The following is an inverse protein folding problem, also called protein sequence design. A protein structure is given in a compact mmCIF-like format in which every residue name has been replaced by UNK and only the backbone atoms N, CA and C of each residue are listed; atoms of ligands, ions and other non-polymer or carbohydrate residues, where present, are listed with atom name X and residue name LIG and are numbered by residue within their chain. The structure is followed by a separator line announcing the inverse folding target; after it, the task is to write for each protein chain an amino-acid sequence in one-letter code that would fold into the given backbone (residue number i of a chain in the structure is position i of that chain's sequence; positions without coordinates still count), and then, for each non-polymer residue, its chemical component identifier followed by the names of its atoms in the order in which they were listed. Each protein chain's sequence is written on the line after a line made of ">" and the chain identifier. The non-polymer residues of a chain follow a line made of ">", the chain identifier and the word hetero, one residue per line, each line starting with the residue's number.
data_IF_752426487851
#
_entry.id   IF_752426487851
#
_cell.length_a   1.000
_cell.length_b   1.000
_cell.length_c   1.000
_cell.angle_alpha   90.00
_cell.angle_beta   90.00
_cell.angle_gamma   90.00
#
_symmetry.space_group_name_H-M   'P 1'
#
loop_
_entity.id
_entity.type
_entity.pdbx_description
1 polymer ?
#
# COMPACT_ATOMS: atom_id res chain seq x y z
N UNK A 1 -24.00 14.07 -17.93
CA UNK A 1 -24.50 13.00 -18.00
C UNK A 1 -24.90 12.42 -16.51
N UNK A 2 -24.06 11.80 -16.05
CA UNK A 2 -24.09 11.47 -14.60
C UNK A 2 -24.73 12.01 -13.49
N UNK A 3 -24.01 13.62 -13.55
CA UNK A 3 -24.40 14.70 -12.35
C UNK A 3 -26.04 15.08 -12.81
N UNK A 4 -26.94 15.14 -13.48
CA UNK A 4 -28.12 14.97 -14.16
C UNK A 4 -28.64 14.36 -13.04
N UNK A 5 -28.38 12.77 -13.15
CA UNK A 5 -29.04 11.41 -12.61
C UNK A 5 -28.30 11.63 -10.97
N UNK A 6 -27.72 12.13 -10.78
CA UNK A 6 -27.34 12.41 -9.58
C UNK A 6 -27.72 13.52 -8.51
N UNK A 7 -28.47 14.70 -8.96
CA UNK A 7 -29.70 15.49 -8.81
C UNK A 7 -30.93 15.14 -8.76
N UNK A 8 -30.88 14.12 -9.77
CA UNK A 8 -32.37 13.52 -9.61
C UNK A 8 -32.56 12.59 -8.14
N UNK A 9 -31.70 11.80 -8.47
CA UNK A 9 -31.58 10.98 -7.48
C UNK A 9 -31.97 11.66 -6.03
N UNK A 10 -30.89 12.78 -5.68
CA UNK A 10 -31.03 13.55 -4.27
C UNK A 10 -32.68 14.24 -4.41
N UNK A 11 -33.38 14.89 -5.63
CA UNK A 11 -34.26 15.45 -5.42
C UNK A 11 -35.50 14.42 -4.83
N UNK A 12 -35.61 12.73 -5.53
CA UNK A 12 -36.61 12.05 -5.19
C UNK A 12 -36.71 12.01 -4.25
N UNK A 13 -35.53 12.17 -3.10
CA UNK A 13 -35.65 11.80 -1.60
C UNK A 13 -36.03 13.02 -1.29
N UNK A 14 -35.91 14.08 -1.33
CA UNK A 14 -36.55 15.79 -0.40
C UNK A 14 -35.75 16.37 -1.10
N UNK A 15 -36.97 18.04 -1.01
CA UNK A 15 -36.79 19.23 -1.85
C UNK A 15 -35.24 19.64 -0.98
N UNK A 16 -34.39 20.05 -2.53
CA UNK A 16 -32.88 20.59 -1.60
C UNK A 16 -32.68 21.79 -2.74
N UNK A 17 -32.04 22.99 -2.10
CA UNK A 17 -31.58 23.74 -3.01
C UNK A 17 -29.86 23.39 -3.38
N UNK A 18 -29.78 24.29 -4.29
CA UNK A 18 -27.97 24.04 -5.05
C UNK A 18 -26.95 23.66 -3.94
N UNK A 19 -27.58 24.30 -2.89
CA UNK A 19 -26.29 24.41 -2.14
C UNK A 19 -26.06 23.17 -1.13
N UNK A 20 -26.96 22.83 -0.79
CA UNK A 20 -27.06 21.52 -0.01
C UNK A 20 -27.14 20.55 -1.19
N UNK A 21 -27.25 20.20 -2.81
CA UNK A 21 -26.93 19.76 -3.43
C UNK A 21 -25.76 19.20 -3.48
N UNK A 22 -24.81 20.62 -3.67
CA UNK A 22 -23.59 20.91 -3.85
C UNK A 22 -22.21 19.94 -2.81
N UNK A 23 -23.47 20.27 -1.60
CA UNK A 23 -22.58 19.68 -0.17
C UNK A 23 -22.43 18.15 -0.54
N UNK A 24 -23.57 18.08 -0.64
CA UNK A 24 -23.93 16.31 -0.54
C UNK A 24 -22.81 15.39 -1.26
N UNK A 25 -22.89 16.40 -2.72
CA UNK A 25 -22.54 15.21 -3.62
C UNK A 25 -20.27 15.84 -3.31
N UNK A 26 -20.29 16.89 -2.96
CA UNK A 26 -19.14 16.83 -2.98
C UNK A 26 -18.47 16.26 -1.73
N UNK A 27 -19.14 15.62 -0.63
CA UNK A 27 -19.38 14.74 0.53
C UNK A 27 -19.27 13.25 0.21
N UNK A 28 -19.67 13.17 -1.05
CA UNK A 28 -20.26 11.67 -1.59
C UNK A 28 -18.44 11.30 -2.26
N UNK A 29 -18.60 9.66 -2.03
CA UNK A 29 -17.24 8.95 -2.50
C UNK A 29 -17.58 8.33 -4.40
N UNK A 30 -18.60 8.52 -4.89
CA UNK A 30 -19.16 8.27 -5.67
C UNK A 30 -19.83 9.04 -7.01
N UNK A 31 -20.71 10.29 -6.25
CA UNK A 31 -21.33 10.83 -7.07
C UNK A 31 -20.06 11.82 -7.66
N UNK A 32 -19.54 11.73 -9.09
CA UNK A 32 -18.70 12.45 -9.47
C UNK A 32 -19.24 13.71 -9.89
N UNK A 33 -18.39 14.45 -9.05
CA UNK A 33 -18.05 16.40 -10.04
C UNK A 33 -16.71 16.35 -10.16
N UNK A 34 -16.60 17.36 -11.37
CA UNK A 34 -15.23 17.67 -11.88
C UNK A 34 -15.00 19.21 -10.80
N UNK A 35 -15.33 19.51 -9.46
CA UNK A 35 -14.77 20.40 -8.65
C UNK A 35 -15.63 21.46 -9.45
N UNK A 36 -16.26 21.49 -10.52
CA UNK A 36 -16.50 23.29 -10.95
C UNK A 36 -18.02 23.56 -10.66
N UNK A 37 -17.63 24.47 -9.42
CA UNK A 37 -18.95 24.88 -8.95
C UNK A 37 -20.26 25.23 -10.11
N UNK A 38 -20.16 25.58 -11.55
CA UNK A 38 -20.87 25.80 -12.58
C UNK A 38 -21.93 24.80 -13.10
N UNK A 39 -20.91 23.65 -12.72
CA UNK A 39 -21.50 22.22 -13.06
C UNK A 39 -22.77 21.82 -12.51
N UNK A 40 -23.09 22.08 -10.99
CA UNK A 40 -24.28 21.92 -10.42
C UNK A 40 -25.53 22.41 -11.31
N UNK A 41 -25.09 24.01 -11.51
CA UNK A 41 -26.31 24.72 -11.42
C UNK A 41 -26.48 25.40 -12.91
N UNK A 42 -25.35 24.59 -13.40
CA UNK A 42 -25.93 23.87 -15.79
C UNK A 42 -27.17 22.59 -15.57
N UNK A 43 -26.68 22.08 -15.28
CA UNK A 43 -27.36 20.64 -14.69
C UNK A 43 -28.13 21.15 -14.40
N UNK A 44 -28.53 21.89 -13.53
CA UNK A 44 -30.17 22.43 -12.75
C UNK A 44 -31.25 23.03 -13.80
N UNK A 45 -30.57 23.99 -14.69
CA UNK A 45 -31.01 24.99 -15.77
C UNK A 45 -31.59 23.90 -17.22
N UNK A 46 -30.45 22.57 -17.52
CA UNK A 46 -31.21 22.31 -18.12
C UNK A 46 -32.48 21.03 -17.11
N UNK A 47 -32.19 20.40 -16.46
CA UNK A 47 -33.50 19.86 -15.49
C UNK A 47 -34.58 20.43 -15.35
N UNK A 48 -34.37 22.06 -14.98
CA UNK A 48 -35.88 22.95 -15.29
C UNK A 48 -36.24 23.29 -16.84
N UNK A 49 -35.36 23.32 -18.32
CA UNK A 49 -35.54 23.35 -18.92
C UNK A 49 -36.34 22.13 -19.81
N UNK A 50 -35.92 20.78 -19.42
CA UNK A 50 -36.22 19.85 -19.71
C UNK A 50 -37.78 19.12 -19.05
N UNK A 51 -38.05 20.17 -17.85
CA UNK A 51 -39.57 20.23 -16.84
C UNK A 51 -39.37 18.82 -16.11
N UNK A 52 -38.20 18.18 -15.84
CA UNK A 52 -37.90 17.75 -14.95
C UNK A 52 -37.83 17.72 -13.20
N UNK A 53 -37.54 18.67 -13.27
CA UNK A 53 -37.53 20.10 -11.75
C UNK A 53 -38.04 20.98 -11.74
N UNK A 54 -38.82 21.34 -10.80
CA UNK A 54 -39.28 22.82 -10.78
C UNK A 54 -38.70 23.49 -9.84
N UNK A 55 -38.07 24.69 -9.61
CA UNK A 55 -37.99 25.99 -8.78
C UNK A 55 -38.71 26.77 -7.93
N UNK A 56 -39.08 27.13 -6.44
CA UNK A 56 -39.58 27.99 -6.04
C UNK A 56 -38.25 28.71 -5.21
N UNK A 57 -38.71 30.31 -4.99
CA UNK A 57 -37.84 31.32 -4.25
C UNK A 57 -38.60 31.24 -2.98
N UNK A 58 -38.02 30.97 -1.97
CA UNK A 58 -38.14 31.05 -0.60
C UNK A 58 -37.65 32.22 0.01
N UNK A 59 -38.37 33.17 0.53
CA UNK A 59 -38.00 34.34 0.91
C UNK A 59 -37.96 34.29 2.53
N UNK A 60 -36.86 34.72 3.22
CA UNK A 60 -36.35 34.28 4.55
C UNK A 60 -36.39 36.25 4.64
N UNK A 61 -37.29 36.34 5.98
CA UNK A 61 -37.41 38.07 6.52
C UNK A 61 -35.53 38.11 6.97
N UNK A 62 -34.70 37.30 7.74
CA UNK A 62 -33.24 37.41 7.88
C UNK A 62 -32.11 36.92 7.41
N UNK A 63 -32.17 36.20 6.20
CA UNK A 63 -31.37 35.82 5.56
C UNK A 63 -31.45 35.80 3.91
N UNK A 64 -30.62 35.27 2.93
CA UNK A 64 -30.82 35.39 1.49
C UNK A 64 -31.72 34.39 1.15
N UNK A 65 -32.56 34.78 0.38
CA UNK A 65 -33.45 33.70 -0.43
C UNK A 65 -32.65 32.93 -0.86
N UNK A 66 -33.62 31.52 -0.69
CA UNK A 66 -32.83 30.02 -1.24
C UNK A 66 -34.21 29.39 -2.38
N UNK A 67 -33.05 29.49 -3.59
CA UNK A 67 -33.75 28.96 -4.32
C UNK A 67 -34.20 27.34 -4.18
N UNK A 68 -35.40 26.72 -3.90
CA UNK A 68 -35.76 25.34 -3.71
C UNK A 68 -35.87 24.64 -5.05
N UNK A 69 -35.28 23.22 -4.68
CA UNK A 69 -35.80 22.78 -5.81
C UNK A 69 -36.42 21.30 -5.83
N UNK A 70 -37.24 21.19 -6.59
CA UNK A 70 -38.25 19.67 -6.65
C UNK A 70 -38.51 18.99 -7.51
N UNK A 71 -38.05 18.10 -7.47
CA UNK A 71 -38.68 16.91 -8.69
C UNK A 71 -40.08 16.86 -9.03
N UNK A 72 -40.15 16.73 -10.61
CA UNK A 72 -41.83 16.62 -10.80
C UNK A 72 -42.06 14.99 -10.89
N UNK A 73 -43.08 14.66 -11.41
CA UNK A 73 -43.62 13.56 -12.11
C UNK A 73 -42.69 13.09 -13.13
N UNK A 74 -42.47 13.71 -14.19
CA UNK A 74 -41.74 13.52 -15.50
C UNK A 74 -40.36 13.21 -15.08
N UNK A 75 -39.66 13.86 -14.22
CA UNK A 75 -38.46 13.74 -13.87
C UNK A 75 -37.95 12.31 -12.79
N UNK A 76 -39.12 12.29 -12.48
CA UNK A 76 -39.16 10.60 -11.33
C UNK A 76 -39.67 9.64 -12.21
N UNK A 77 -40.16 9.44 -13.51
CA UNK A 77 -40.31 8.93 -14.60
C UNK A 77 -38.65 8.60 -15.34
N UNK A 78 -37.95 10.00 -15.75
CA UNK A 78 -36.78 9.71 -16.08
C UNK A 78 -35.75 9.04 -15.41
N UNK A 79 -35.85 9.65 -13.96
CA UNK A 79 -34.89 8.44 -12.65
C UNK A 79 -35.16 7.32 -13.18
N UNK A 80 -36.27 6.36 -13.23
CA UNK A 80 -36.58 5.52 -13.30
C UNK A 80 -36.12 4.59 -14.63
N UNK A 81 -36.36 5.35 -15.65
CA UNK A 81 -35.73 5.29 -16.80
C UNK A 81 -34.14 4.91 -16.75
N UNK A 82 -33.58 6.28 -16.22
CA UNK A 82 -32.10 5.67 -16.51
C UNK A 82 -31.18 4.55 -15.48
N UNK A 83 -32.25 4.66 -13.91
CA UNK A 83 -32.53 3.18 -13.39
C UNK A 83 -32.26 2.21 -14.06
N UNK A 84 -32.95 1.49 -14.83
CA UNK A 84 -33.30 0.24 -15.33
C UNK A 84 -32.48 0.15 -17.19
N UNK A 85 -31.96 1.32 -17.62
CA UNK A 85 -30.60 1.03 -18.55
C UNK A 85 -29.30 0.51 -17.86
N UNK A 86 -28.93 0.11 -19.22
CA UNK A 86 -28.04 -0.81 -19.23
C UNK A 86 -26.63 -0.45 -18.23
N UNK A 87 -25.97 -0.44 -17.56
CA UNK A 87 -24.96 0.05 -17.02
C UNK A 87 -24.06 0.47 -17.93
N UNK A 88 -22.80 1.11 -17.88
CA UNK A 88 -21.48 1.80 -18.28
C UNK A 88 -20.55 0.97 -17.67
N UNK A 89 -19.70 0.67 -18.70
CA UNK A 89 -18.00 0.23 -18.18
C UNK A 89 -17.41 1.48 -17.48
N UNK A 90 -17.09 0.84 -16.12
CA UNK A 90 -16.25 2.08 -15.68
C UNK A 90 -15.16 2.41 -15.84
N UNK A 91 -15.00 3.86 -15.80
CA UNK A 91 -13.50 4.28 -16.22
C UNK A 91 -12.35 4.31 -15.44
N UNK A 92 -11.32 3.64 -16.01
CA UNK A 92 -10.41 3.55 -14.81
C UNK A 92 -9.32 4.06 -15.48
N UNK A 93 -8.62 5.29 -15.00
CA UNK A 93 -7.57 5.87 -15.31
C UNK A 93 -6.22 6.05 -13.85
N UNK A 94 -4.90 4.94 -14.28
CA UNK A 94 -4.10 5.06 -13.64
C UNK A 94 -3.32 5.79 -14.01
N UNK A 95 -2.94 6.76 -13.62
CA UNK A 95 -1.46 7.12 -14.60
C UNK A 95 -0.41 6.26 -13.69
N UNK A 96 -0.29 6.59 -12.79
CA UNK A 96 0.85 5.24 -11.73
C UNK A 96 0.95 4.27 -12.51
N UNK A 97 0.03 3.32 -13.26
CA UNK A 97 0.91 2.28 -14.02
C UNK A 97 1.25 2.61 -15.41
N UNK A 98 0.78 3.84 -16.10
CA UNK A 98 1.92 4.69 -16.89
C UNK A 98 3.66 4.75 -16.32
N UNK A 99 3.33 4.93 -15.69
CA UNK A 99 4.92 5.63 -14.89
C UNK A 99 5.69 4.06 -15.13
N UNK A 100 4.70 2.56 -14.16
CA UNK A 100 5.85 1.92 -13.89
C UNK A 100 5.58 1.24 -14.92
N UNK A 101 5.05 1.54 -16.03
CA UNK A 101 5.46 0.49 -17.46
C UNK A 101 6.72 1.09 -18.01
N UNK A 102 7.12 2.40 -18.01
CA UNK A 102 8.23 3.20 -18.05
C UNK A 102 9.67 2.90 -17.16
N UNK A 103 9.49 2.36 -16.44
CA UNK A 103 10.20 2.18 -14.68
C UNK A 103 11.96 1.58 -14.94
N UNK A 104 11.61 0.99 -16.04
CA UNK A 104 13.02 -0.37 -16.56
C UNK A 104 13.92 0.44 -16.88
N UNK A 105 14.11 2.57 -17.18
CA UNK A 105 15.01 3.16 -16.69
C UNK A 105 15.50 3.88 -15.22
N UNK A 106 15.21 3.29 -14.01
CA UNK A 106 14.86 3.53 -13.05
C UNK A 106 16.00 2.45 -12.35
N UNK A 107 16.75 2.68 -11.32
CA UNK A 107 17.16 1.77 -10.32
C UNK A 107 16.45 0.97 -9.53
N UNK A 108 16.57 -0.10 -9.00
CA UNK A 108 15.57 -0.80 -8.13
C UNK A 108 15.09 0.23 -6.60
N UNK A 109 16.23 0.86 -5.91
CA UNK A 109 15.61 1.89 -5.25
C UNK A 109 14.64 3.01 -5.36
N UNK A 110 14.50 3.69 -6.98
CA UNK A 110 13.91 4.59 -7.08
C UNK A 110 11.93 4.38 -7.41
N UNK A 111 12.69 2.70 -8.33
CA UNK A 111 11.09 1.94 -8.60
C UNK A 111 10.67 1.79 -6.84
N UNK A 112 11.45 1.15 -5.89
CA UNK A 112 10.81 0.84 -5.19
C UNK A 112 10.15 2.27 -3.72
N UNK A 113 10.56 3.65 -4.12
CA UNK A 113 10.59 4.87 -3.62
C UNK A 113 9.36 5.17 -4.27
N UNK A 114 9.26 4.55 -5.44
CA UNK A 114 7.71 5.41 -6.38
C UNK A 114 6.45 4.39 -6.01
N UNK A 115 6.62 3.26 -6.31
CA UNK A 115 5.49 2.06 -4.80
C UNK A 115 5.53 2.88 -4.17
N UNK A 116 6.35 3.39 -2.98
CA UNK A 116 6.17 4.06 -1.49
C UNK A 116 5.23 5.09 -1.41
N UNK A 117 5.70 6.05 -2.31
CA UNK A 117 4.97 7.41 -2.92
C UNK A 117 3.29 7.11 -2.99
N UNK A 118 3.28 6.16 -4.07
CA UNK A 118 2.07 5.63 -4.50
C UNK A 118 0.89 5.11 -3.52
N UNK A 119 1.84 4.42 -3.03
CA UNK A 119 1.20 3.49 -1.64
C UNK A 119 0.81 4.49 -0.75
N UNK A 120 1.89 5.52 -0.30
CA UNK A 120 1.02 6.44 1.07
C UNK A 120 -0.13 7.30 0.42
N UNK A 121 -0.25 7.77 -1.35
CA UNK A 121 -1.24 8.39 -1.71
C UNK A 121 -2.74 7.35 -1.84
N UNK A 122 -2.78 6.10 -1.46
CA UNK A 122 -3.97 5.10 -1.83
C UNK A 122 -4.16 5.15 -0.05
N UNK A 123 -3.24 5.20 0.82
CA UNK A 123 -3.54 5.05 2.45
C UNK A 123 -3.86 6.64 2.11
N UNK A 124 -4.25 7.85 2.01
CA UNK A 124 -4.14 8.50 2.41
C UNK A 124 -6.21 9.09 1.76
N UNK A 125 -6.68 8.24 0.43
CA UNK A 125 -7.87 7.75 0.22
C UNK A 125 -8.25 6.80 0.92
N UNK A 126 -7.66 5.49 1.47
CA UNK A 126 -8.38 5.11 2.65
C UNK A 126 -8.93 5.86 3.73
N UNK A 127 -7.96 6.35 4.34
CA UNK A 127 -8.16 7.47 5.30
C UNK A 127 -9.12 8.25 5.32
N UNK A 128 -9.53 9.03 4.09
CA UNK A 128 -10.31 9.94 3.92
C UNK A 128 -12.02 9.48 3.56
N UNK A 129 -12.09 7.79 3.09
CA UNK A 129 -13.43 7.50 3.00
C UNK A 129 -13.40 6.62 4.60
N UNK A 130 -12.73 6.24 5.24
CA UNK A 130 -13.10 6.01 6.70
C UNK A 130 -13.33 7.35 7.47
N UNK A 131 -13.15 8.55 7.10
CA UNK A 131 -13.33 10.06 8.04
C UNK A 131 -14.65 10.12 7.29
N UNK A 132 -15.09 9.94 6.11
CA UNK A 132 -16.55 10.33 5.61
C UNK A 132 -17.52 9.43 6.39
N UNK A 133 -17.29 7.68 6.68
CA UNK A 133 -17.97 6.81 7.09
C UNK A 133 -18.66 7.25 8.69
N UNK A 134 -17.17 7.27 9.02
CA UNK A 134 -17.55 8.30 10.73
C UNK A 134 -17.96 9.53 10.45
N UNK A 135 -18.28 10.23 9.70
CA UNK A 135 -19.00 11.69 9.92
C UNK A 135 -20.97 11.67 9.71
N UNK A 136 -20.92 10.12 9.22
CA UNK A 136 -22.68 10.37 8.74
C UNK A 136 -22.87 10.71 7.27
N UNK A 137 -22.16 10.12 6.16
CA UNK A 137 -22.77 10.53 4.93
C UNK A 137 -24.47 10.75 4.33
N UNK A 138 -24.61 10.88 3.60
CA UNK A 138 -25.86 11.60 2.87
C UNK A 138 -26.26 9.66 2.63
N UNK A 139 -27.25 9.81 3.47
CA UNK A 139 -27.91 7.97 2.75
C UNK A 139 -29.59 8.61 2.91
N UNK A 140 -30.58 8.42 2.00
CA UNK A 140 -31.82 8.70 1.69
C UNK A 140 -32.78 7.98 2.71
N UNK A 141 -32.41 6.62 3.45
CA UNK A 141 -33.08 5.76 4.05
C UNK A 141 -34.29 6.00 3.73
N UNK A 142 -34.95 5.84 2.92
CA UNK A 142 -36.32 5.52 2.67
C UNK A 142 -37.26 4.05 3.33
N UNK A 143 -35.92 3.17 2.98
CA UNK A 143 -36.40 2.15 3.06
C UNK A 143 -35.04 1.29 3.98
N UNK A 144 -35.12 0.11 4.94
CA UNK A 144 -33.90 -0.61 4.95
C UNK A 144 -33.16 -1.17 3.54
N UNK A 145 -33.61 -2.04 2.87
CA UNK A 145 -32.93 -2.13 1.49
C UNK A 145 -32.37 -1.25 0.93
N UNK A 146 -32.89 0.11 1.28
CA UNK A 146 -31.91 1.45 0.54
C UNK A 146 -30.82 1.74 1.03
N UNK A 147 -31.06 1.82 2.97
CA UNK A 147 -29.76 2.25 3.34
C UNK A 147 -28.92 0.90 3.52
N UNK A 148 -28.91 -0.74 3.11
CA UNK A 148 -28.32 -1.65 2.70
C UNK A 148 -27.37 -1.42 1.55
N UNK A 149 -27.86 -1.21 0.64
CA UNK A 149 -27.32 -0.58 -0.40
C UNK A 149 -26.25 0.32 -0.28
N UNK A 150 -26.98 1.72 -0.07
CA UNK A 150 -26.03 2.90 0.32
C UNK A 150 -24.84 2.37 1.31
N UNK A 151 -24.91 0.91 1.81
CA UNK A 151 -23.42 1.13 2.80
C UNK A 151 -22.75 -0.32 1.67
N UNK A 152 -22.95 -0.92 1.22
CA UNK A 152 -22.25 -1.43 -0.13
C UNK A 152 -21.69 -1.10 -0.80
N UNK A 153 -22.39 0.23 -1.65
CA UNK A 153 -21.35 1.01 -1.95
C UNK A 153 -20.80 1.84 -1.65
N UNK A 154 -20.74 2.41 -0.29
CA UNK A 154 -19.49 2.88 0.61
C UNK A 154 -18.36 1.90 0.63
N UNK A 155 -18.75 0.88 1.56
CA UNK A 155 -18.27 -0.72 0.65
C UNK A 155 -16.60 -1.22 -0.59
N UNK A 156 -17.76 -0.62 -1.43
CA UNK A 156 -16.78 -0.79 -2.71
C UNK A 156 -15.52 -0.07 -2.63
N UNK A 157 -15.88 1.20 -2.55
CA UNK A 157 -14.42 2.40 -2.62
C UNK A 157 -13.34 1.80 -1.71
N UNK A 158 -13.80 1.22 -0.78
CA UNK A 158 -12.94 1.01 0.21
C UNK A 158 -12.20 -0.34 -0.34
N UNK A 159 -12.99 -1.46 0.03
CA UNK A 159 -12.40 -2.42 -1.09
C UNK A 159 -11.33 -2.38 -2.46
N UNK A 160 -11.65 -1.19 -3.46
CA UNK A 160 -11.29 -1.02 -4.80
C UNK A 160 -9.66 -0.22 -3.99
N UNK A 161 -9.83 0.74 -2.92
CA UNK A 161 -8.48 1.01 -2.39
C UNK A 161 -7.61 0.17 -1.89
N UNK A 162 -8.31 -0.63 -0.93
CA UNK A 162 -7.54 -2.00 -0.13
C UNK A 162 -6.58 -3.27 -1.32
N UNK A 163 -7.78 -3.37 -2.68
CA UNK A 163 -7.31 -4.27 -2.93
C UNK A 163 -5.99 -3.77 -3.79
N UNK A 164 -6.06 -2.09 -4.40
CA UNK A 164 -4.83 -1.67 -4.98
C UNK A 164 -3.71 -1.49 -4.13
N UNK A 165 -3.72 -1.46 -2.81
CA UNK A 165 -2.66 -1.35 -1.85
C UNK A 165 -2.14 -2.74 -1.90
N UNK A 166 -2.90 -3.66 -1.83
CA UNK A 166 -2.25 -5.27 -1.96
C UNK A 166 -1.53 -5.50 -3.30
N UNK A 167 -1.98 -4.97 -3.86
CA UNK A 167 -1.56 -5.41 -5.58
C UNK A 167 0.12 -4.43 -5.27
N UNK A 168 0.44 -3.75 -4.58
CA UNK A 168 1.39 -2.12 -4.74
C UNK A 168 2.12 -2.99 -3.40
N UNK A 169 2.07 -3.99 -2.85
CA UNK A 169 2.96 -5.49 -1.80
C UNK A 169 3.25 -6.44 -2.66
N UNK A 170 2.33 -6.83 -3.64
CA UNK A 170 2.72 -7.95 -4.91
C UNK A 170 3.73 -7.64 -5.56
N UNK A 171 3.75 -6.31 -6.29
CA UNK A 171 4.55 -5.65 -7.24
C UNK A 171 5.79 -5.62 -6.41
N UNK A 172 5.96 -4.78 -5.37
CA UNK A 172 6.80 -4.65 -4.60
C UNK A 172 7.69 -5.80 -3.94
N UNK A 173 7.11 -6.95 -4.19
CA UNK A 173 7.97 -8.28 -3.45
C UNK A 173 8.85 -8.62 -4.32
N UNK A 174 7.93 -8.90 -6.32
CA UNK A 174 8.59 -9.16 -7.67
C UNK A 174 9.91 -8.83 -7.82
N UNK A 175 9.87 -7.15 -7.54
CA UNK A 175 10.93 -6.15 -7.95
C UNK A 175 11.78 -6.77 -7.28
N UNK A 176 11.81 -6.87 -5.87
CA UNK A 176 13.09 -7.53 -4.98
C UNK A 176 13.69 -8.22 -4.94
N UNK A 177 12.28 -9.54 -5.18
CA UNK A 177 13.33 -10.97 -5.56
C UNK A 177 13.49 -11.21 -7.03
N UNK A 178 13.66 -10.24 -8.04
CA UNK A 178 13.95 -10.15 -9.42
C UNK A 178 15.39 -9.54 -8.86
N UNK A 179 15.97 -8.54 -8.13
CA UNK A 179 17.22 -7.95 -7.48
C UNK A 179 18.42 -8.81 -6.71
N UNK A 180 17.18 -10.23 -5.99
CA UNK A 180 17.68 -10.72 -4.70
C UNK A 180 18.50 -12.29 -6.02
N UNK A 181 17.64 -12.18 -7.20
CA UNK A 181 18.60 -13.19 -8.56
C UNK A 181 19.78 -12.79 -9.02
N UNK A 182 19.96 -11.11 -8.57
CA UNK A 182 21.14 -10.55 -9.50
C UNK A 182 21.99 -10.51 -9.46
N UNK A 183 21.97 -9.80 -7.81
CA UNK A 183 22.93 -9.32 -6.86
C UNK A 183 23.61 -10.41 -5.93
N UNK A 184 22.81 -11.68 -4.99
CA UNK A 184 23.58 -11.97 -4.15
C UNK A 184 23.03 -13.68 -4.59
N UNK A 185 24.11 -14.54 -4.84
CA UNK A 185 23.88 -16.01 -4.52
C UNK A 185 23.30 -16.55 -3.32
N UNK A 186 22.20 -16.28 -3.17
CA UNK A 186 21.44 -16.57 -2.40
C UNK A 186 20.33 -17.90 -2.50
N UNK A 187 20.58 -18.99 -1.83
CA UNK A 187 19.55 -20.08 -1.97
C UNK A 187 19.08 -20.00 -0.13
N UNK A 188 17.37 -20.25 -0.48
CA UNK A 188 16.49 -20.53 0.59
C UNK A 188 16.81 -21.97 0.18
N UNK A 189 17.10 -22.90 1.49
CA UNK A 189 17.23 -24.43 2.04
C UNK A 189 16.14 -24.54 3.29
N UNK A 190 15.65 -25.43 3.10
CA UNK A 190 14.51 -26.14 3.66
C UNK A 190 14.81 -27.55 4.57
N UNK A 191 15.29 -27.64 5.83
CA UNK A 191 15.83 -29.01 6.39
C UNK A 191 15.11 -29.06 7.69
N UNK A 192 14.37 -30.29 8.12
CA UNK A 192 13.57 -30.15 8.86
C UNK A 192 11.99 -29.48 9.42
N UNK A 193 11.66 -29.14 8.45
CA UNK A 193 10.63 -28.28 8.45
C UNK A 193 10.72 -26.73 8.60
N UNK A 194 12.17 -26.55 9.04
CA UNK A 194 12.49 -25.04 9.29
C UNK A 194 13.63 -24.36 7.86
N UNK A 195 13.06 -23.41 7.66
CA UNK A 195 13.81 -22.72 6.74
C UNK A 195 14.94 -21.48 7.10
N UNK A 196 16.46 -21.40 6.13
CA UNK A 196 17.51 -20.57 6.70
C UNK A 196 17.90 -20.11 5.25
N UNK A 197 18.29 -18.93 5.04
CA UNK A 197 18.90 -18.52 3.69
C UNK A 197 20.11 -18.68 3.69
N UNK A 198 20.64 -19.06 2.81
CA UNK A 198 22.55 -19.48 2.66
C UNK A 198 22.82 -18.71 1.79
N UNK A 199 24.16 -18.08 2.06
CA UNK A 199 25.11 -17.09 1.28
C UNK A 199 27.05 -18.08 1.26
N UNK A 200 26.65 -18.87 0.07
CA UNK A 200 28.10 -19.65 -0.91
C UNK A 200 29.10 -18.30 -1.16
N UNK A 201 28.77 -18.08 -2.28
CA UNK A 201 29.31 -16.94 -3.14
C UNK A 201 30.61 -16.22 -2.96
N UNK A 202 31.77 -16.08 -3.42
CA UNK A 202 33.10 -15.13 -3.37
C UNK A 202 32.36 -13.74 -3.95
N UNK A 203 30.90 -14.18 -5.19
CA UNK A 203 30.92 -13.05 -5.77
C UNK A 203 30.03 -12.06 -4.85
N UNK A 204 29.37 -12.31 -3.96
CA UNK A 204 28.27 -11.48 -3.15
C UNK A 204 28.71 -11.24 -1.87
N UNK A 205 29.73 -10.56 -1.53
CA UNK A 205 31.15 -9.95 -0.48
C UNK A 205 30.27 -8.75 0.40
N UNK A 206 29.74 -9.42 1.92
CA UNK A 206 29.54 -8.32 3.07
C UNK A 206 30.15 -7.50 2.68
N UNK A 207 30.73 -6.15 1.88
CA UNK A 207 31.79 -5.21 2.07
C UNK A 207 31.34 -3.88 2.82
N UNK A 208 30.05 -4.09 2.21
CA UNK A 208 29.53 -2.66 2.68
C UNK A 208 28.37 -2.49 3.30
N UNK A 209 28.05 -1.45 4.01
CA UNK A 209 26.72 -1.24 4.75
C UNK A 209 25.06 -1.58 3.91
N UNK A 210 25.79 -1.18 3.02
CA UNK A 210 24.31 -1.74 2.01
C UNK A 210 24.32 -3.04 1.70
N UNK A 211 25.26 -3.41 1.13
CA UNK A 211 25.46 -5.01 1.03
C UNK A 211 24.92 -6.16 2.42
N UNK A 212 24.78 -5.54 3.36
CA UNK A 212 24.34 -6.02 4.71
C UNK A 212 22.70 -5.58 4.97
N UNK A 213 22.19 -4.52 4.09
CA UNK A 213 21.06 -4.30 4.18
C UNK A 213 20.38 -5.46 3.02
N UNK A 214 20.91 -5.07 1.98
CA UNK A 214 20.01 -5.90 0.84
C UNK A 214 20.01 -7.38 1.28
N UNK A 215 20.84 -7.98 2.20
CA UNK A 215 20.45 -9.10 2.88
C UNK A 215 19.71 -9.33 3.67
N UNK A 216 19.08 -8.19 4.59
CA UNK A 216 18.33 -8.43 5.63
C UNK A 216 16.65 -8.21 4.83
N UNK A 217 16.70 -7.44 3.83
CA UNK A 217 15.96 -7.25 2.32
C UNK A 217 15.51 -8.37 1.93
N UNK A 218 16.56 -9.50 1.99
CA UNK A 218 16.13 -11.02 1.25
C UNK A 218 15.68 -11.70 1.87
N UNK A 219 15.75 -11.65 3.75
CA UNK A 219 15.63 -11.94 4.88
C UNK A 219 13.85 -11.82 4.68
N UNK A 220 13.62 -10.96 4.81
CA UNK A 220 12.29 -10.27 4.80
C UNK A 220 11.27 -10.63 3.27
N UNK A 221 12.18 -10.43 2.56
CA UNK A 221 11.28 -11.08 0.85
C UNK A 221 11.36 -12.35 1.05
N UNK A 222 11.82 -13.46 1.56
CA UNK A 222 11.31 -14.63 1.63
C UNK A 222 11.00 -14.98 3.20
N UNK A 223 10.35 -14.05 3.87
CA UNK A 223 9.59 -14.30 5.46
C UNK A 223 10.72 -15.57 5.81
N UNK A 224 12.05 -15.48 5.93
CA UNK A 224 12.87 -16.18 6.44
C UNK A 224 14.31 -15.24 7.41
N UNK A 225 14.43 -15.30 8.60
CA UNK A 225 15.06 -14.74 9.59
C UNK A 225 16.34 -15.62 10.08
N UNK A 226 16.44 -16.71 9.51
CA UNK A 226 17.69 -17.58 9.80
C UNK A 226 18.88 -17.68 8.92
N UNK A 227 20.08 -17.31 8.80
CA UNK A 227 21.22 -16.90 7.78
C UNK A 227 22.34 -17.62 7.83
N UNK A 228 22.99 -18.27 6.84
CA UNK A 228 24.15 -18.88 7.13
C UNK A 228 24.44 -18.25 6.39
N UNK A 229 26.32 -17.47 6.60
CA UNK A 229 27.07 -17.15 6.58
C UNK A 229 28.31 -17.73 6.06
N UNK A 230 28.92 -18.46 4.69
CA UNK A 230 29.97 -18.54 4.73
C UNK A 230 31.32 -17.78 4.56
N UNK A 231 32.58 -18.05 4.94
CA UNK A 231 34.10 -17.62 5.00
C UNK A 231 34.11 -16.63 3.59
N UNK A 232 33.65 -17.19 2.52
CA UNK A 232 33.52 -17.13 1.32
C UNK A 232 33.08 -15.51 1.02
N UNK A 233 31.87 -15.48 1.74
CA UNK A 233 31.01 -14.03 1.34
C UNK A 233 31.71 -13.14 2.58
N UNK A 234 32.59 -13.44 3.00
CA UNK A 234 33.03 -12.42 4.28
C UNK A 234 34.27 -11.71 3.56
N UNK A 235 34.30 -10.36 3.03
CA UNK A 235 36.20 -9.87 2.86
C UNK A 235 36.43 -9.79 4.05
N UNK A 236 37.70 -9.09 3.96
CA UNK A 236 39.31 -8.98 4.65
C UNK A 236 38.89 -8.11 5.68
N UNK A 237 37.85 -6.67 5.05
CA UNK A 237 37.32 -6.11 6.22
C UNK A 237 36.09 -6.22 7.35
N UNK A 238 35.25 -7.26 6.79
CA UNK A 238 34.73 -8.20 7.99
C UNK A 238 35.67 -7.97 9.22
N UNK A 239 37.05 -8.70 8.59
CA UNK A 239 37.55 -9.08 10.14
C UNK A 239 38.49 -8.15 10.63
N UNK A 240 38.33 -6.94 10.40
CA UNK A 240 39.28 -6.15 10.44
C UNK A 240 38.23 -4.71 11.75
N UNK A 241 38.35 -4.76 12.77
CA UNK A 241 37.43 -3.99 13.44
C UNK A 241 37.65 -2.28 13.15
N UNK A 242 38.67 -2.38 13.00
CA UNK A 242 38.41 -0.75 13.04
C UNK A 242 37.88 -0.56 11.27
N UNK A 243 37.48 -1.47 10.70
CA UNK A 243 36.54 -0.71 9.80
C UNK A 243 35.12 -0.22 9.86
N UNK A 244 34.77 -0.88 11.41
CA UNK A 244 33.34 -0.79 11.80
C UNK A 244 32.46 -2.17 11.07
N UNK A 245 32.87 -2.79 10.14
CA UNK A 245 31.75 -3.29 9.14
C UNK A 245 31.38 -4.70 10.17
N UNK A 246 32.00 -5.04 10.72
CA UNK A 246 31.52 -6.54 11.52
C UNK A 246 30.29 -5.78 12.60
N UNK A 247 31.14 -4.66 13.10
CA UNK A 247 29.91 -4.18 14.09
C UNK A 247 28.61 -3.76 14.09
N UNK A 248 28.52 -2.66 12.62
CA UNK A 248 27.40 -2.77 12.00
C UNK A 248 26.37 -3.74 11.33
N UNK A 249 27.16 -4.50 11.00
CA UNK A 249 26.10 -6.24 10.71
C UNK A 249 26.05 -6.20 11.59
N UNK A 250 26.32 -6.91 12.86
CA UNK A 250 26.31 -7.26 14.09
C UNK A 250 24.65 -6.17 14.56
N UNK A 251 24.75 -5.42 14.65
CA UNK A 251 24.01 -4.18 15.21
C UNK A 251 22.52 -4.63 14.58
N UNK A 252 22.70 -4.32 12.94
CA UNK A 252 21.64 -4.42 12.20
C UNK A 252 20.83 -5.94 12.44
N UNK A 253 21.44 -7.05 12.48
CA UNK A 253 21.22 -8.39 12.88
C UNK A 253 20.12 -8.43 13.91
N UNK A 254 20.27 -7.81 15.25
CA UNK A 254 19.80 -7.67 16.41
C UNK A 254 18.70 -7.03 15.96
N UNK A 255 18.68 -5.57 15.40
CA UNK A 255 17.55 -4.80 14.98
C UNK A 255 16.36 -5.81 14.55
N UNK A 256 17.22 -6.02 13.48
CA UNK A 256 15.58 -6.52 12.38
C UNK A 256 15.52 -8.00 12.98
N UNK A 257 16.42 -8.78 14.18
CA UNK A 257 15.75 -9.94 14.47
C UNK A 257 16.33 -10.94 13.70
N UNK A 258 17.07 -10.59 12.90
CA UNK A 258 18.02 -11.78 12.27
C UNK A 258 18.78 -12.90 12.97
N UNK A 259 18.84 -14.27 12.88
CA UNK A 259 19.86 -14.94 13.40
C UNK A 259 20.51 -15.67 12.05
N UNK A 260 21.86 -14.97 12.87
CA UNK A 260 23.28 -15.57 11.66
C UNK A 260 24.15 -16.75 12.31
N UNK A 261 24.11 -17.73 11.43
CA UNK A 261 25.48 -18.60 11.53
C UNK A 261 26.50 -18.24 10.66
N UNK A 262 27.74 -17.88 11.10
CA UNK A 262 29.34 -18.07 10.03
C UNK A 262 30.01 -18.78 9.96
N UNK A 263 29.98 -19.69 8.97
CA UNK A 263 31.16 -20.98 8.92
C UNK A 263 32.61 -20.35 9.12
N UNK A 264 33.42 -20.13 9.62
CA UNK A 264 34.49 -19.43 9.60
C UNK A 264 35.84 -20.36 9.61
N UNK A 265 36.13 -21.26 8.93
CA UNK A 265 37.24 -22.00 9.07
C UNK A 265 39.19 -22.02 8.77
N UNK A 266 38.99 -20.31 8.67
CA UNK A 266 40.54 -20.02 8.13
C UNK A 266 40.93 -19.55 9.73
N UNK A 267 42.64 -19.55 9.42
CA UNK A 267 43.46 -18.83 10.71
C UNK A 267 42.93 -17.66 11.22
N UNK A 268 42.17 -16.57 10.47
CA UNK A 268 41.27 -15.60 10.63
C UNK A 268 40.95 -14.98 12.02
N UNK A 269 39.73 -16.27 12.11
CA UNK A 269 39.14 -16.55 13.26
C UNK A 269 39.60 -16.63 14.62
N UNK A 270 40.75 -16.84 14.33
CA UNK A 270 41.44 -17.46 15.68
C UNK A 270 42.86 -16.10 16.46
N UNK A 271 42.63 -15.08 15.60
CA UNK A 271 43.97 -13.93 15.63
C UNK A 271 43.07 -12.32 16.14
N UNK A 272 43.60 -11.90 17.07
CA UNK A 272 43.83 -10.59 17.63
C UNK A 272 42.03 -10.52 18.51
N UNK A 273 41.65 -9.47 18.36
CA UNK A 273 40.76 -8.76 18.75
C UNK A 273 39.07 -9.38 17.85
N UNK A 274 39.20 -9.69 17.14
CA UNK A 274 38.03 -10.39 16.47
C UNK A 274 37.74 -11.54 16.74
N UNK A 275 38.65 -12.31 17.40
CA UNK A 275 38.90 -13.33 18.34
C UNK A 275 37.76 -13.27 19.52
N UNK A 276 38.04 -12.04 20.09
CA UNK A 276 37.21 -11.61 21.91
C UNK A 276 36.07 -11.54 21.51
N UNK A 277 35.52 -10.56 20.30
CA UNK A 277 33.95 -10.17 19.72
C UNK A 277 33.66 -11.30 19.36
N UNK A 278 34.02 -12.66 18.82
CA UNK A 278 33.52 -14.04 18.07
C UNK A 278 33.03 -14.56 19.83
N UNK A 279 33.96 -14.65 20.99
CA UNK A 279 33.59 -15.12 22.40
C UNK A 279 32.38 -14.98 23.00
N UNK A 280 32.58 -13.03 22.73
CA UNK A 280 31.34 -12.78 23.02
C UNK A 280 29.79 -12.62 22.54
N UNK A 281 30.06 -12.66 21.52
CA UNK A 281 28.95 -13.12 20.22
C UNK A 281 28.52 -14.58 20.59
N UNK A 282 29.13 -15.51 20.52
CA UNK A 282 29.03 -16.70 20.50
C UNK A 282 28.07 -17.04 22.08
N UNK A 283 28.01 -15.90 22.56
CA UNK A 283 27.11 -16.25 24.13
C UNK A 283 25.15 -15.54 23.93
N UNK A 284 25.53 -14.66 23.03
CA UNK A 284 23.93 -14.26 21.96
C UNK A 284 23.27 -15.06 21.76
N UNK A 285 21.82 -14.70 21.00
CA UNK A 285 21.34 -15.20 20.00
C UNK A 285 21.01 -14.84 18.66
N UNK A 286 21.83 -14.02 18.58
CA UNK A 286 21.18 -13.22 17.00
C UNK A 286 22.51 -13.28 15.91
N UNK A 287 24.06 -13.99 16.56
CA UNK A 287 24.70 -14.19 15.50
C UNK A 287 26.01 -15.29 16.42
N UNK A 288 26.20 -16.60 15.58
CA UNK A 288 26.86 -17.32 16.05
C UNK A 288 28.25 -17.73 14.61
N UNK A 289 29.18 -17.82 15.25
CA UNK A 289 30.71 -18.57 14.38
C UNK A 289 31.05 -19.94 14.82
N UNK A 290 31.00 -20.46 13.82
CA UNK A 290 31.62 -22.05 13.55
C UNK A 290 32.21 -22.58 12.90
N UNK A 291 32.73 -23.47 12.85
CA UNK A 291 34.26 -24.64 12.39
C UNK A 291 34.16 -25.44 11.10
N UNK A 292 32.25 -25.74 11.32
CA UNK A 292 31.60 -26.61 10.39
C UNK A 292 30.22 -26.28 9.97
N UNK A 293 29.44 -26.56 9.03
CA UNK A 293 27.71 -26.31 8.29
C UNK A 293 27.32 -26.77 9.03
N UNK A 294 27.63 -28.09 9.81
CA UNK A 294 26.70 -29.31 10.24
C UNK A 294 26.36 -28.51 12.10
N UNK A 295 27.41 -28.21 12.40
CA UNK A 295 26.82 -27.11 14.23
C UNK A 295 26.49 -25.84 13.88
N UNK A 296 26.58 -25.28 12.84
CA UNK A 296 25.92 -23.89 12.45
C UNK A 296 24.97 -23.95 12.03
N UNK A 297 24.09 -24.61 11.14
CA UNK A 297 22.82 -25.25 10.67
C UNK A 297 21.90 -25.57 12.13
N UNK A 298 22.27 -26.44 12.73
CA UNK A 298 21.77 -27.24 13.62
C UNK A 298 21.23 -26.12 15.14
N UNK A 299 22.51 -25.07 15.04
CA UNK A 299 22.05 -23.98 15.73
C UNK A 299 20.67 -23.25 15.37
N UNK A 300 20.73 -23.10 13.99
CA UNK A 300 20.05 -22.20 13.38
C UNK A 300 18.38 -22.85 13.73
N UNK A 301 18.34 -24.20 13.62
CA UNK A 301 17.31 -24.89 13.54
C UNK A 301 17.05 -25.11 15.02
N UNK A 302 17.95 -24.73 15.41
CA UNK A 302 16.95 -25.07 17.60
C UNK A 302 15.93 -23.92 17.80
N UNK A 303 14.67 -24.74 17.99
CA UNK A 303 13.39 -23.36 18.36
C UNK A 303 14.43 -22.59 19.29
N UNK A 304 14.03 -21.34 19.24
CA UNK A 304 14.32 -20.48 20.92
C UNK A 304 12.80 -20.21 20.96
#
# INVERSE_FOLDING_TARGET
>A
MSINYAILGLLSSQSLTGYDMKKIIQDSSFMYWSGNNNQIYKALVELLKDGYVTSEVQHQESSPSKKMYTITPEGRAELKYWVQSAPEQPESRKTFLIQLAWSDQLETAEILAMLDAYGQEIISLIHLEQGRADKGQYAPDRSPREAMIWRLIEANQLSAYTSELKWIGEVRQAITRETEVKGMNIEVITKEGQRYLELRSADSRLGTEQDILDLIGACMGHDVYNVLLHEAALPEAFYNLRTGLAGTALQKFINYHVRCAAVITGTQADKGRFKELLTELNKGTAFRAFSNEEEAVAWLLQTV
#
